data_IF_587631465811
#
_entry.id   IF_587631465811
#
_cell.length_a   1.000
_cell.length_b   1.000
_cell.length_c   1.000
_cell.angle_alpha   90.00
_cell.angle_beta   90.00
_cell.angle_gamma   90.00
#
_symmetry.space_group_name_H-M   'P 1'
#
loop_
_entity.id
_entity.type
_entity.pdbx_description
1 polymer ?
#
# COMPACT_ATOMS: atom_id res chain seq x y z
N UNK A 1 -19.76 8.14 -9.49
CA UNK A 1 -20.19 9.21 -8.62
C UNK A 1 -22.01 9.36 -8.85
N UNK A 2 -22.43 9.33 -9.91
CA UNK A 2 -23.61 9.71 -10.14
C UNK A 2 -24.18 8.15 -9.87
N UNK A 3 -24.11 6.94 -10.34
CA UNK A 3 -24.80 5.90 -9.54
C UNK A 3 -24.46 5.94 -8.77
N UNK A 4 -23.62 6.10 -7.98
CA UNK A 4 -23.78 5.85 -6.25
C UNK A 4 -24.68 6.52 -5.62
N UNK A 5 -24.61 7.98 -6.12
CA UNK A 5 -25.47 9.37 -5.27
C UNK A 5 -27.10 8.59 -5.93
N UNK A 6 -26.78 7.94 -6.78
CA UNK A 6 -28.46 7.22 -7.33
C UNK A 6 -28.57 6.68 -6.65
N UNK A 7 -27.82 4.97 -6.17
CA UNK A 7 -28.16 3.84 -5.31
C UNK A 7 -28.54 4.56 -3.91
N UNK A 8 -27.72 5.42 -3.16
CA UNK A 8 -27.65 5.97 -1.66
C UNK A 8 -29.57 6.53 -1.87
N UNK A 9 -29.69 7.69 -2.86
CA UNK A 9 -30.84 8.58 -2.59
C UNK A 9 -31.96 7.10 -3.07
N UNK A 10 -31.99 5.52 -3.35
CA UNK A 10 -33.11 4.89 -3.73
C UNK A 10 -33.50 4.57 -2.11
N UNK A 11 -31.88 4.24 -1.83
CA UNK A 11 -32.05 3.25 -0.05
C UNK A 11 -32.89 4.51 0.79
N UNK A 12 -32.66 5.78 0.70
CA UNK A 12 -33.56 6.75 1.35
C UNK A 12 -34.73 7.36 0.78
N UNK A 13 -35.62 6.50 0.08
CA UNK A 13 -36.56 7.49 -0.74
C UNK A 13 -37.97 7.74 0.20
N UNK A 14 -37.88 7.63 1.49
CA UNK A 14 -39.19 7.35 2.29
C UNK A 14 -38.77 8.66 3.09
N UNK A 15 -38.05 9.44 3.34
CA UNK A 15 -37.05 10.45 4.46
C UNK A 15 -36.52 11.84 3.97
N UNK A 16 -36.66 12.54 4.51
CA UNK A 16 -36.16 14.15 4.23
C UNK A 16 -35.10 13.59 3.76
N UNK A 17 -34.42 12.90 3.45
CA UNK A 17 -32.63 12.70 3.37
C UNK A 17 -32.67 13.02 2.04
N UNK A 18 -31.79 14.16 1.65
CA UNK A 18 -31.03 14.54 0.87
C UNK A 18 -29.65 14.33 0.36
N UNK A 19 -29.85 13.29 -0.71
CA UNK A 19 -27.85 12.83 -1.23
C UNK A 19 -27.46 14.22 -1.93
N UNK A 20 -26.33 14.38 -1.37
CA UNK A 20 -25.80 15.52 -2.29
C UNK A 20 -24.29 14.60 -2.50
N UNK A 21 -23.73 15.54 -3.65
CA UNK A 21 -22.47 14.83 -4.26
C UNK A 21 -21.65 16.32 -4.63
N UNK A 22 -20.40 16.02 -4.42
CA UNK A 22 -19.60 17.56 -4.77
C UNK A 22 -18.34 16.39 -5.55
N UNK A 23 -17.85 17.25 -6.61
CA UNK A 23 -16.51 16.84 -7.16
C UNK A 23 -15.56 17.41 -6.20
N UNK A 24 -14.49 16.52 -6.35
CA UNK A 24 -13.13 16.84 -5.38
C UNK A 24 -12.65 18.16 -5.87
N UNK A 25 -12.52 18.78 -6.97
CA UNK A 25 -12.15 20.07 -7.43
C UNK A 25 -12.97 21.12 -6.48
N UNK A 26 -14.08 20.98 -6.28
CA UNK A 26 -14.77 22.06 -5.29
C UNK A 26 -13.99 21.97 -4.01
N UNK A 27 -14.39 20.78 -3.18
CA UNK A 27 -13.87 20.35 -2.32
C UNK A 27 -12.35 21.17 -1.98
N UNK A 28 -11.78 20.83 -2.91
CA UNK A 28 -10.37 21.36 -2.69
C UNK A 28 -10.46 23.48 -2.88
N UNK A 29 -11.56 23.67 -3.50
CA UNK A 29 -11.74 25.32 -3.61
C UNK A 29 -12.33 25.45 -2.29
N UNK A 30 -13.57 24.65 -1.51
CA UNK A 30 -13.62 25.22 -0.10
C UNK A 30 -12.20 25.02 0.70
N UNK A 31 -11.36 24.23 1.03
CA UNK A 31 -10.04 24.41 1.76
C UNK A 31 -9.51 25.30 1.61
N UNK A 32 -9.28 25.94 0.13
CA UNK A 32 -8.60 27.12 -0.07
C UNK A 32 -9.21 28.23 0.40
N UNK A 33 -10.76 28.21 -0.12
CA UNK A 33 -10.91 29.57 0.25
C UNK A 33 -11.70 30.07 1.68
N UNK A 34 -11.71 28.89 2.48
CA UNK A 34 -11.81 28.61 3.83
C UNK A 34 -10.81 29.42 4.48
N UNK A 35 -9.77 29.31 4.01
CA UNK A 35 -8.43 29.32 5.07
C UNK A 35 -7.74 28.35 5.38
N UNK A 36 -8.70 26.73 5.99
CA UNK A 36 -8.98 26.36 6.90
C UNK A 36 -7.04 25.15 6.57
N UNK A 37 -6.30 25.17 5.20
CA UNK A 37 -5.57 24.15 4.69
C UNK A 37 -4.57 24.74 5.27
N UNK A 38 -4.45 26.22 5.52
CA UNK A 38 -3.17 27.09 6.13
C UNK A 38 -3.36 27.05 7.65
N UNK A 39 -4.37 26.71 8.57
CA UNK A 39 -4.56 26.64 9.70
C UNK A 39 -4.21 24.98 10.23
N UNK A 40 -4.47 24.12 10.12
CA UNK A 40 -4.01 22.99 10.43
C UNK A 40 -2.11 22.51 10.47
N UNK A 41 -1.88 22.14 11.65
CA UNK A 41 -0.52 22.26 12.01
C UNK A 41 0.35 20.67 11.68
N UNK A 42 -0.65 19.79 10.93
CA UNK A 42 -0.12 18.94 10.50
C UNK A 42 -0.17 18.59 8.45
N UNK A 43 -1.02 19.60 8.20
CA UNK A 43 -1.26 19.65 6.82
C UNK A 43 -0.04 21.11 6.29
N UNK A 44 1.01 20.45 5.81
CA UNK A 44 1.85 21.97 5.08
C UNK A 44 1.23 22.54 4.15
N UNK A 45 0.86 23.70 3.93
CA UNK A 45 -0.31 24.30 3.37
C UNK A 45 0.26 24.31 1.81
N UNK A 46 1.23 23.69 0.98
CA UNK A 46 1.69 23.44 -0.30
C UNK A 46 0.88 22.34 -0.52
N UNK A 47 -0.14 21.35 -0.49
CA UNK A 47 -0.76 20.33 -0.61
C UNK A 47 -1.34 19.49 -0.27
N UNK A 48 -1.68 18.31 -0.84
CA UNK A 48 -1.88 17.07 -0.23
C UNK A 48 -0.93 16.61 -0.13
N UNK A 49 -0.23 15.66 1.08
CA UNK A 49 0.58 14.46 0.98
C UNK A 49 -0.29 13.58 1.15
N UNK A 50 0.02 12.54 -0.04
CA UNK A 50 -0.43 11.25 -0.04
C UNK A 50 0.31 10.21 0.80
N UNK A 51 1.02 10.73 1.72
CA UNK A 51 0.91 9.66 3.10
C UNK A 51 0.43 9.70 4.23
N UNK A 52 0.13 11.20 4.26
CA UNK A 52 -0.77 11.57 5.67
C UNK A 52 -2.35 11.59 4.85
N UNK A 53 -3.24 10.42 5.46
CA UNK A 53 -4.54 10.31 5.25
C UNK A 53 -5.31 10.97 5.82
N UNK A 54 -4.76 11.62 7.18
CA UNK A 54 -6.08 12.58 8.09
C UNK A 54 -6.22 13.80 6.70
N UNK A 55 -5.71 14.11 6.09
CA UNK A 55 -6.68 15.32 5.05
C UNK A 55 -7.94 14.32 4.39
N UNK A 56 -8.43 12.88 4.63
CA UNK A 56 -9.47 12.78 4.22
C UNK A 56 -10.64 12.90 5.28
N UNK A 57 -9.97 13.11 6.55
CA UNK A 57 -11.03 13.47 7.52
C UNK A 57 -11.37 14.92 7.00
N UNK A 58 -10.31 15.73 7.06
CA UNK A 58 -10.78 17.32 6.50
C UNK A 58 -11.60 17.36 5.37
N UNK A 59 -11.44 16.64 4.29
CA UNK A 59 -11.96 16.74 3.18
C UNK A 59 -13.64 16.40 3.56
N UNK A 60 -13.67 15.39 4.45
CA UNK A 60 -15.25 15.12 4.82
C UNK A 60 -15.76 15.96 5.34
N UNK A 61 -15.07 16.23 6.52
CA UNK A 61 -15.87 17.67 7.55
C UNK A 61 -16.05 18.84 6.38
N UNK A 62 -14.82 19.36 5.74
CA UNK A 62 -15.17 20.71 4.90
C UNK A 62 -16.51 20.35 4.08
N UNK A 63 -16.75 18.69 3.49
CA UNK A 63 -18.10 18.43 2.98
C UNK A 63 -19.17 18.40 3.65
N UNK A 64 -19.23 18.09 4.87
CA UNK A 64 -20.20 18.32 5.60
C UNK A 64 -21.16 19.32 5.99
N UNK A 65 -20.02 20.61 5.76
CA UNK A 65 -20.27 21.69 6.60
C UNK A 65 -20.69 22.69 4.94
N UNK A 66 -20.35 21.85 3.79
CA UNK A 66 -21.27 22.98 2.67
C UNK A 66 -22.65 23.16 2.70
N UNK A 67 -23.24 23.77 2.44
CA UNK A 67 -24.94 24.15 1.75
C UNK A 67 -24.71 24.39 0.40
N UNK A 68 -26.06 24.45 0.18
CA UNK A 68 -26.00 24.77 -1.18
C UNK A 68 -25.67 25.69 -1.96
N UNK A 69 -25.89 26.97 -1.26
CA UNK A 69 -25.23 28.44 -1.37
C UNK A 69 -23.74 28.72 -1.71
N UNK A 70 -23.11 27.65 -0.02
CA UNK A 70 -21.46 27.78 -0.39
C UNK A 70 -21.58 27.07 -1.61
N UNK A 71 -21.65 25.98 -2.42
CA UNK A 71 -21.40 25.20 -3.43
C UNK A 71 -21.46 26.07 -4.40
N UNK A 72 -22.32 26.91 -4.62
CA UNK A 72 -22.65 27.57 -5.81
C UNK A 72 -21.86 28.56 -5.55
N UNK A 73 -21.54 29.24 -4.54
CA UNK A 73 -20.49 30.24 -4.29
C UNK A 73 -18.85 30.05 -4.91
N UNK A 74 -18.94 28.74 -4.14
CA UNK A 74 -17.45 28.62 -4.66
C UNK A 74 -17.35 27.91 -5.97
N UNK A 75 -18.38 27.34 -6.79
CA UNK A 75 -18.13 27.00 -8.35
C UNK A 75 -18.17 28.03 -8.96
N UNK A 76 -19.38 29.34 -8.81
CA UNK A 76 -18.68 30.52 -9.09
C UNK A 76 -17.16 31.38 -8.86
N UNK A 77 -16.24 30.74 -8.03
CA UNK A 77 -15.00 31.41 -7.63
C UNK A 77 -14.18 30.96 -8.32
N UNK A 78 -14.37 29.53 -8.61
CA UNK A 78 -13.98 28.15 -9.46
C UNK A 78 -13.74 28.81 -11.15
N UNK A 79 -14.93 29.49 -10.68
CA UNK A 79 -14.90 29.97 -12.48
C UNK A 79 -14.27 31.57 -13.05
N UNK A 80 -14.28 32.02 -11.93
CA UNK A 80 -13.71 33.11 -11.94
C UNK A 80 -12.39 33.46 -11.93
N UNK A 81 -11.99 32.13 -10.74
CA UNK A 81 -10.25 32.11 -10.71
C UNK A 81 -10.20 31.35 -12.18
N UNK A 82 -10.39 30.66 -13.12
CA UNK A 82 -9.90 30.37 -14.26
C UNK A 82 -10.20 31.31 -15.31
N UNK A 83 -10.84 32.13 -15.84
CA UNK A 83 -10.87 33.04 -16.29
C UNK A 83 -9.72 34.02 -16.37
N UNK A 84 -9.85 34.42 -14.51
CA UNK A 84 -8.43 35.74 -14.52
C UNK A 84 -7.22 34.48 -14.60
N UNK A 85 -7.04 33.49 -14.35
CA UNK A 85 -5.65 32.58 -15.06
C UNK A 85 -5.58 32.45 -16.66
N UNK A 86 -6.46 32.28 -17.29
CA UNK A 86 -6.77 32.46 -18.74
C UNK A 86 -6.15 33.75 -18.99
N UNK A 87 -6.60 34.68 -18.25
CA UNK A 87 -6.66 36.24 -18.82
C UNK A 87 -4.53 36.55 -18.73
N UNK A 88 -4.16 35.79 -17.49
CA UNK A 88 -3.33 36.26 -17.00
C UNK A 88 -2.24 35.77 -17.60
N UNK A 89 -2.45 34.92 -18.70
CA UNK A 89 -1.40 34.29 -19.85
C UNK A 89 -1.02 35.14 -21.04
N UNK A 90 -2.24 35.82 -21.15
CA UNK A 90 -2.09 37.18 -22.11
C UNK A 90 -1.48 38.54 -22.53
N UNK A 91 -1.33 38.87 -21.00
CA UNK A 91 -1.79 40.14 -20.26
C UNK A 91 0.38 40.13 -19.21
N UNK A 92 0.83 40.78 -19.80
CA UNK A 92 1.91 41.65 -18.55
C UNK A 92 2.25 41.16 -17.35
N UNK A 93 2.71 40.67 -16.23
CA UNK A 93 2.65 40.08 -15.16
C UNK A 93 2.83 41.31 -13.88
N UNK A 94 2.67 43.09 -14.67
CA UNK A 94 2.86 43.82 -14.03
C UNK A 94 1.94 44.20 -14.24
N UNK A 95 0.59 44.32 -15.34
CA UNK A 95 -0.60 44.90 -14.91
C UNK A 95 -1.59 44.29 -13.91
N UNK A 96 -1.36 42.95 -14.35
CA UNK A 96 -2.07 42.27 -13.09
C UNK A 96 -1.72 42.21 -11.26
N UNK A 97 -0.69 42.53 -10.99
CA UNK A 97 -0.60 42.12 -9.74
C UNK A 97 -1.12 43.66 -8.96
N UNK A 98 -1.53 45.03 -9.80
CA UNK A 98 -2.21 46.01 -9.25
C UNK A 98 -3.82 45.55 -9.47
N UNK A 99 -4.33 44.75 -9.85
CA UNK A 99 -5.77 44.48 -9.48
C UNK A 99 -5.98 43.33 -8.50
N UNK A 100 -6.35 43.65 -7.54
CA UNK A 100 -6.98 42.31 -6.59
C UNK A 100 -7.70 41.25 -7.25
N UNK A 101 -7.35 40.31 -7.54
CA UNK A 101 -8.41 38.98 -8.70
C UNK A 101 -9.87 38.93 -7.83
N UNK A 102 -10.68 39.60 -8.41
CA UNK A 102 -12.18 40.00 -7.89
C UNK A 102 -12.68 38.15 -7.14
N UNK A 103 -12.10 37.29 -8.03
CA UNK A 103 -12.81 36.19 -6.86
C UNK A 103 -12.10 35.28 -5.60
N UNK A 104 -10.91 36.36 -5.27
CA UNK A 104 -10.73 36.32 -3.73
C UNK A 104 -11.43 37.05 -2.68
N UNK A 105 -12.40 37.96 -2.96
CA UNK A 105 -13.67 39.02 -2.11
C UNK A 105 -14.93 38.51 -2.60
N UNK A 106 -14.65 37.78 -3.82
CA UNK A 106 -16.25 37.69 -3.98
C UNK A 106 -17.00 36.53 -3.35
N UNK A 107 -18.41 36.51 -2.45
CA UNK A 107 -18.89 36.17 -1.47
C UNK A 107 -20.02 35.55 -1.73
N UNK A 108 -20.53 35.09 -3.25
CA UNK A 108 -21.64 35.12 -3.56
C UNK A 108 -22.37 36.24 -4.29
N UNK A 109 -23.68 35.65 -4.85
CA UNK A 109 -24.08 36.93 -5.82
C UNK A 109 -25.63 37.30 -5.35
N UNK A 110 -25.91 36.97 -4.61
CA UNK A 110 -26.91 37.11 -3.60
C UNK A 110 -26.59 37.40 -2.12
N UNK A 111 -27.49 38.46 -1.41
CA UNK A 111 -27.46 38.59 0.14
C UNK A 111 -27.33 37.55 0.74
N UNK A 112 -28.39 36.33 0.30
CA UNK A 112 -28.63 35.03 1.14
C UNK A 112 -27.23 34.21 1.00
N UNK A 113 -26.84 33.76 -0.23
CA UNK A 113 -25.42 33.48 -0.48
C UNK A 113 -23.99 34.25 0.51
N UNK A 114 -24.28 35.35 0.64
CA UNK A 114 -23.33 36.58 1.40
C UNK A 114 -23.25 36.04 2.92
N UNK A 115 -24.40 35.77 3.26
CA UNK A 115 -24.76 35.51 4.82
C UNK A 115 -24.41 33.96 4.95
N UNK A 116 -24.83 33.14 4.16
CA UNK A 116 -24.29 31.73 4.20
C UNK A 116 -22.75 31.50 4.22
N UNK A 117 -22.27 32.58 3.41
CA UNK A 117 -20.76 32.42 3.27
C UNK A 117 -20.16 32.85 4.13
N UNK A 118 -20.65 33.95 5.12
CA UNK A 118 -19.95 34.35 6.45
C UNK A 118 -20.14 33.41 7.08
N UNK A 119 -20.95 32.98 7.42
CA UNK A 119 -21.48 31.86 8.68
C UNK A 119 -20.56 30.44 8.29
N UNK A 120 -20.59 30.04 7.05
CA UNK A 120 -20.06 29.23 6.55
C UNK A 120 -18.21 29.08 6.87
N UNK A 121 -17.75 31.06 6.75
CA UNK A 121 -16.37 31.31 7.42
C UNK A 121 -15.68 30.75 8.69
N UNK A 122 -17.08 31.18 9.67
CA UNK A 122 -17.01 31.13 10.87
C UNK A 122 -16.53 29.57 11.29
N UNK A 123 -17.61 28.97 10.95
CA UNK A 123 -17.64 27.25 11.21
C UNK A 123 -16.39 26.64 10.60
N UNK A 124 -15.97 27.27 9.98
CA UNK A 124 -15.01 26.60 9.40
C UNK A 124 -13.42 27.26 10.13
N UNK A 125 -13.53 28.37 10.62
CA UNK A 125 -11.96 28.39 11.40
C UNK A 125 -12.56 27.21 12.93
N UNK A 126 -13.58 27.67 13.67
CA UNK A 126 -13.84 26.55 14.46
C UNK A 126 -13.79 24.99 14.19
N UNK A 127 -14.25 24.10 13.14
CA UNK A 127 -13.37 23.39 12.63
C UNK A 127 -12.24 23.03 12.52
N UNK A 128 -11.10 24.13 11.94
CA UNK A 128 -10.06 23.95 11.76
C UNK A 128 -9.33 23.70 13.34
N UNK A 129 -9.75 24.21 14.52
CA UNK A 129 -9.22 24.07 15.83
C UNK A 129 -9.79 22.77 16.58
N UNK A 130 -10.99 22.52 16.11
CA UNK A 130 -11.60 20.66 16.00
C UNK A 130 -10.54 20.13 15.86
N UNK A 131 -10.56 20.40 14.31
CA UNK A 131 -9.58 19.05 13.90
C UNK A 131 -7.75 19.14 14.38
N UNK A 132 -7.88 20.15 14.63
CA UNK A 132 -5.89 19.98 15.33
C UNK A 132 -6.07 19.51 16.37
N UNK A 133 -6.61 19.92 17.33
CA UNK A 133 -6.80 18.75 18.57
C UNK A 133 -7.10 17.53 18.18
N UNK A 134 -7.93 17.40 17.74
CA UNK A 134 -8.63 15.97 17.37
C UNK A 134 -7.71 15.13 16.58
N UNK A 135 -6.88 15.41 15.66
CA UNK A 135 -6.17 15.07 14.95
C UNK A 135 -4.62 14.91 15.40
N UNK A 136 -4.59 15.62 16.44
CA UNK A 136 -3.02 15.96 17.19
C UNK A 136 -3.01 15.05 17.76
N UNK A 137 -4.30 14.45 18.86
CA UNK A 137 -4.42 13.52 19.99
C UNK A 137 -5.11 12.31 19.23
N UNK A 138 -4.99 12.05 17.97
CA UNK A 138 -5.07 10.90 17.40
C UNK A 138 -6.54 10.18 17.53
N UNK A 139 -7.49 11.38 17.97
CA UNK A 139 -8.90 11.49 18.16
C UNK A 139 -9.52 10.74 16.87
N UNK A 140 -9.18 11.37 15.43
CA UNK A 140 -9.90 10.97 14.56
C UNK A 140 -8.95 10.12 13.70
N UNK A 141 -9.51 8.77 13.87
CA UNK A 141 -9.06 7.65 13.17
C UNK A 141 -8.92 7.87 11.94
N UNK A 142 -8.02 7.36 10.94
CA UNK A 142 -7.62 6.86 9.65
C UNK A 142 -7.65 5.49 9.48
N UNK A 143 -8.64 5.23 8.44
CA UNK A 143 -8.66 3.69 8.09
C UNK A 143 -7.65 3.78 6.99
N UNK A 144 -6.91 2.70 6.95
CA UNK A 144 -6.14 1.89 6.12
C UNK A 144 -6.73 1.61 4.84
N UNK A 145 -6.69 1.81 3.86
CA UNK A 145 -6.99 1.22 2.16
C UNK A 145 -6.74 -0.29 2.32
N UNK A 146 -7.46 -1.41 2.89
CA UNK A 146 -6.80 -2.98 2.94
C UNK A 146 -7.32 -3.40 1.45
N UNK A 147 -6.55 -3.23 0.86
CA UNK A 147 -6.69 -3.68 -0.88
C UNK A 147 -6.63 -4.99 -0.89
N UNK A 148 -8.16 -5.37 -0.60
CA UNK A 148 -8.24 -6.92 -0.18
C UNK A 148 -8.76 -7.85 -1.49
N UNK A 149 -8.68 -7.02 -2.99
CA UNK A 149 -8.57 -7.63 -3.97
C UNK A 149 -8.38 -8.52 -4.91
N UNK A 150 -8.94 -10.04 -4.75
CA UNK A 150 -8.44 -11.09 -5.84
C UNK A 150 -9.13 -10.87 -6.68
N UNK A 151 -7.98 -9.94 -7.68
CA UNK A 151 -8.23 -9.18 -9.31
C UNK A 151 -7.59 -9.64 -9.97
N UNK A 152 -7.43 -9.42 -11.25
CA UNK A 152 -6.55 -9.59 -12.37
C UNK A 152 -5.60 -7.71 -11.63
N UNK A 153 -4.49 -8.47 -11.73
CA UNK A 153 -2.99 -7.31 -12.24
C UNK A 153 -2.96 -6.92 -13.60
N UNK A 154 -1.97 -6.34 -13.29
CA UNK A 154 -1.66 -5.66 -15.23
C UNK A 154 -0.86 -6.47 -15.69
N UNK A 155 -1.05 -7.12 -16.73
CA UNK A 155 0.08 -8.01 -17.52
C UNK A 155 -0.40 -7.16 -18.49
N UNK A 156 -0.24 -6.50 -19.17
CA UNK A 156 -0.57 -6.11 -20.45
C UNK A 156 0.47 -5.09 -20.71
N UNK A 157 1.10 -4.86 -20.16
CA UNK A 157 2.16 -3.59 -19.78
C UNK A 157 3.60 -4.23 -19.61
N UNK A 158 3.18 -5.34 -19.35
CA UNK A 158 5.16 -5.86 -18.97
C UNK A 158 5.19 -6.54 -20.65
N UNK A 159 6.32 -6.52 -20.56
CA UNK A 159 7.34 -7.12 -21.44
C UNK A 159 7.25 -8.64 -21.23
N UNK A 160 6.83 -9.64 -21.99
CA UNK A 160 7.39 -10.99 -22.38
C UNK A 160 8.35 -11.64 -22.35
N UNK A 161 9.48 -11.93 -21.51
CA UNK A 161 10.36 -13.25 -21.26
C UNK A 161 10.23 -13.89 -21.92
N UNK A 162 11.48 -14.71 -22.30
CA UNK A 162 11.39 -15.96 -23.29
C UNK A 162 11.95 -16.62 -22.12
N UNK A 163 11.28 -17.86 -21.87
CA UNK A 163 11.62 -19.10 -20.93
C UNK A 163 13.01 -19.96 -21.44
N UNK A 164 13.48 -20.41 -20.29
CA UNK A 164 14.87 -21.02 -20.30
C UNK A 164 14.54 -22.39 -20.68
N UNK A 165 15.11 -23.42 -21.67
CA UNK A 165 14.58 -24.45 -21.69
C UNK A 165 15.86 -25.54 -21.17
N UNK A 166 15.78 -26.59 -20.84
CA UNK A 166 16.22 -27.79 -20.46
C UNK A 166 15.80 -28.78 -20.64
N UNK A 167 16.47 -30.30 -21.28
CA UNK A 167 16.24 -31.41 -21.50
C UNK A 167 16.01 -32.15 -19.88
N UNK A 168 14.65 -33.14 -20.51
CA UNK A 168 14.02 -33.56 -19.21
C UNK A 168 15.88 -34.37 -18.55
N UNK A 169 16.48 -35.03 -19.02
CA UNK A 169 17.68 -35.90 -18.86
C UNK A 169 18.80 -35.03 -18.53
N UNK A 170 19.22 -33.59 -18.71
CA UNK A 170 19.83 -32.88 -18.27
C UNK A 170 19.84 -32.47 -16.62
N UNK A 171 21.25 -32.50 -15.95
CA UNK A 171 21.24 -31.58 -14.74
C UNK A 171 20.72 -30.36 -14.34
N UNK A 172 19.79 -30.55 -13.15
CA UNK A 172 18.80 -29.46 -13.21
C UNK A 172 19.25 -28.76 -11.64
N UNK A 173 19.62 -27.39 -11.72
CA UNK A 173 19.49 -27.03 -9.97
C UNK A 173 18.78 -27.45 -9.39
N UNK A 174 18.25 -27.13 -8.32
CA UNK A 174 17.14 -26.79 -6.83
C UNK A 174 16.71 -25.85 -7.35
N UNK A 175 17.49 -24.09 -7.89
CA UNK A 175 17.18 -22.98 -7.85
C UNK A 175 16.37 -23.24 -9.31
N UNK A 176 16.76 -23.74 -10.36
CA UNK A 176 16.01 -23.85 -11.67
C UNK A 176 14.52 -24.41 -10.99
N UNK A 177 14.82 -25.58 -10.56
CA UNK A 177 13.30 -26.46 -10.02
C UNK A 177 12.75 -25.47 -10.24
N UNK A 178 12.79 -24.75 -9.06
CA UNK A 178 12.06 -24.19 -7.71
C UNK A 178 11.41 -22.96 -9.01
N UNK A 179 12.04 -22.25 -10.41
CA UNK A 179 11.35 -21.72 -11.31
C UNK A 179 10.68 -22.35 -12.49
N UNK A 180 10.67 -23.56 -12.16
CA UNK A 180 9.48 -24.35 -12.89
C UNK A 180 8.16 -24.12 -13.54
N UNK A 181 7.96 -23.90 -14.56
CA UNK A 181 6.87 -23.00 -15.58
C UNK A 181 5.38 -23.28 -14.70
N UNK A 182 5.43 -24.02 -14.17
CA UNK A 182 4.18 -25.14 -13.74
C UNK A 182 4.27 -25.65 -12.29
N UNK A 183 3.34 -25.64 -12.21
CA UNK A 183 3.32 -26.59 -10.57
C UNK A 183 3.21 -27.91 -10.71
N UNK A 184 2.85 -28.76 -12.05
CA UNK A 184 2.57 -29.90 -12.28
C UNK A 184 4.04 -29.91 -13.04
N UNK A 185 5.27 -29.76 -13.44
CA UNK A 185 6.39 -29.95 -13.79
C UNK A 185 6.75 -29.94 -12.83
N UNK A 186 6.88 -28.56 -11.96
CA UNK A 186 7.67 -28.82 -10.47
C UNK A 186 7.44 -30.00 -9.20
N UNK A 187 6.27 -30.60 -9.69
CA UNK A 187 6.06 -31.66 -8.62
C UNK A 187 6.03 -32.99 -9.35
N UNK A 188 6.58 -32.90 -10.64
CA UNK A 188 7.49 -33.82 -11.50
C UNK A 188 8.73 -34.30 -11.24
N UNK A 189 9.29 -32.93 -10.93
CA UNK A 189 10.85 -33.04 -11.00
C UNK A 189 11.31 -33.19 -9.82
N UNK A 190 10.24 -32.78 -8.91
CA UNK A 190 10.63 -33.07 -7.33
C UNK A 190 10.35 -34.40 -6.54
N UNK A 191 9.71 -35.12 -7.30
CA UNK A 191 9.04 -36.31 -7.24
C UNK A 191 10.09 -37.68 -7.54
N UNK A 192 10.91 -37.04 -8.77
CA UNK A 192 12.04 -37.80 -9.39
C UNK A 192 13.07 -38.61 -8.29
N UNK A 193 13.13 -40.18 -8.25
CA UNK A 193 13.79 -40.40 -7.10
C UNK A 193 15.52 -39.68 -6.82
N UNK A 194 15.92 -39.03 -7.99
CA UNK A 194 17.44 -38.87 -7.89
C UNK A 194 17.05 -37.51 -7.95
N UNK A 195 16.25 -36.78 -7.06
CA UNK A 195 15.98 -35.27 -6.83
C UNK A 195 16.40 -35.49 -5.10
N UNK A 196 17.67 -34.29 -5.36
CA UNK A 196 18.16 -33.86 -4.04
C UNK A 196 17.65 -32.75 -3.60
N UNK A 197 17.32 -32.17 -2.58
CA UNK A 197 16.93 -30.21 -1.91
C UNK A 197 17.67 -29.49 -2.44
N UNK A 198 19.36 -30.26 -1.97
CA UNK A 198 20.36 -29.43 -2.06
C UNK A 198 21.15 -28.73 -3.26
N UNK A 199 21.33 -30.36 -4.48
CA UNK A 199 21.66 -30.03 -5.16
C UNK A 199 21.02 -29.83 -6.62
N UNK A 200 19.77 -30.76 -6.95
CA UNK A 200 18.88 -30.97 -7.85
C UNK A 200 18.52 -31.96 -8.17
N UNK A 201 18.70 -32.35 -9.48
CA UNK A 201 18.37 -33.68 -10.24
C UNK A 201 19.70 -33.72 -10.90
N UNK A 202 20.78 -34.47 -10.88
CA UNK A 202 21.67 -35.22 -11.86
C UNK A 202 21.48 -35.28 -13.52
N UNK A 203 22.48 -35.40 -13.92
CA UNK A 203 22.04 -35.69 -15.40
C UNK A 203 21.82 -36.98 -15.73
N UNK A 204 20.48 -37.86 -16.20
CA UNK A 204 20.33 -39.45 -16.51
C UNK A 204 19.81 -39.15 -17.35
N UNK A 205 20.21 -39.87 -18.79
CA UNK A 205 19.76 -39.69 -20.15
C UNK A 205 18.59 -40.86 -20.15
N UNK A 206 17.95 -41.63 -19.04
CA UNK A 206 16.99 -42.27 -18.78
C UNK A 206 16.07 -42.17 -18.36
N UNK A 207 15.98 -40.84 -17.89
CA UNK A 207 15.20 -39.72 -16.66
C UNK A 207 13.38 -39.93 -17.64
N UNK A 208 12.65 -40.22 -17.31
CA UNK A 208 11.20 -39.95 -17.32
C UNK A 208 10.28 -39.04 -16.29
N UNK A 209 9.51 -37.98 -17.32
CA UNK A 209 8.62 -37.56 -16.21
C UNK A 209 6.97 -37.45 -16.51
N UNK A 210 6.12 -37.68 -15.54
CA UNK A 210 4.75 -37.34 -16.48
C UNK A 210 4.26 -36.00 -15.92
N UNK A 211 3.92 -35.50 -16.80
CA UNK A 211 2.92 -34.50 -16.50
C UNK A 211 1.47 -34.21 -17.15
N UNK A 212 0.46 -34.01 -16.81
CA UNK A 212 -0.80 -34.34 -17.21
C UNK A 212 -1.33 -35.33 -17.58
N UNK A 213 -0.61 -36.19 -17.29
CA UNK A 213 -0.41 -37.79 -18.21
C UNK A 213 0.70 -37.82 -19.48
N UNK A 214 0.88 -37.22 -20.22
CA UNK A 214 1.94 -37.28 -21.16
C UNK A 214 3.68 -37.62 -20.39
N UNK A 215 4.19 -38.61 -21.13
CA UNK A 215 5.30 -38.98 -20.68
C UNK A 215 6.51 -38.32 -21.75
N UNK A 216 7.37 -37.82 -20.82
CA UNK A 216 8.20 -36.70 -21.37
C UNK A 216 9.42 -37.90 -21.14
N UNK A 217 10.24 -37.92 -22.31
CA UNK A 217 11.61 -39.05 -22.24
C UNK A 217 13.10 -37.45 -21.93
N UNK A 218 14.12 -38.18 -21.74
CA UNK A 218 15.36 -37.42 -21.42
C UNK A 218 15.31 -36.42 -22.29
N UNK A 219 14.98 -36.50 -23.59
CA UNK A 219 15.14 -35.71 -24.94
C UNK A 219 14.19 -35.21 -24.99
N UNK A 220 13.13 -34.79 -24.26
CA UNK A 220 12.11 -33.79 -24.59
C UNK A 220 12.47 -32.74 -23.60
N UNK A 221 11.84 -31.49 -24.43
CA UNK A 221 12.27 -29.82 -23.43
C UNK A 221 11.46 -29.68 -22.05
N UNK A 222 11.62 -29.23 -21.62
CA UNK A 222 10.84 -28.77 -20.42
C UNK A 222 11.57 -26.97 -19.88
N UNK A 223 10.58 -26.55 -19.90
CA UNK A 223 10.57 -24.92 -19.47
C UNK A 223 10.50 -24.60 -18.10
N UNK A 224 11.65 -23.23 -17.90
CA UNK A 224 11.64 -22.54 -16.60
C UNK A 224 11.90 -21.57 -16.63
N UNK A 225 11.36 -20.36 -15.38
CA UNK A 225 11.79 -19.07 -15.59
C UNK A 225 13.37 -18.56 -15.59
N UNK A 226 14.18 -17.71 -16.43
CA UNK A 226 15.10 -17.43 -16.41
C UNK A 226 15.59 -16.48 -14.89
N UNK A 227 14.48 -16.03 -14.56
CA UNK A 227 14.61 -15.19 -13.17
C UNK A 227 13.91 -15.64 -12.22
N UNK A 228 14.06 -15.21 -10.67
CA UNK A 228 14.10 -15.61 -9.34
C UNK A 228 12.82 -15.15 -8.80
N UNK A 229 12.24 -14.22 -9.98
CA UNK A 229 11.23 -13.37 -9.30
C UNK A 229 9.88 -14.65 -9.64
N UNK A 230 8.54 -14.17 -8.98
CA UNK A 230 7.12 -14.65 -9.29
C UNK A 230 7.12 -14.45 -10.76
N UNK A 231 6.50 -15.81 -11.22
CA UNK A 231 6.32 -15.70 -12.83
C UNK A 231 5.29 -16.45 -12.69
N UNK A 232 4.44 -16.27 -14.25
CA UNK A 232 3.44 -16.92 -14.95
C UNK A 232 3.79 -17.07 -16.35
N UNK A 233 3.42 -18.16 -16.75
CA UNK A 233 3.45 -18.79 -18.23
C UNK A 233 2.33 -17.91 -18.69
N UNK A 234 3.13 -17.31 -20.65
CA UNK A 234 2.04 -16.45 -21.41
C UNK A 234 2.72 -17.33 -22.34
N UNK A 235 1.64 -17.87 -22.95
CA UNK A 235 1.78 -18.61 -24.51
C UNK A 235 3.50 -19.24 -24.43
N UNK A 236 4.68 -18.59 -25.12
CA UNK A 236 5.79 -18.90 -25.26
C UNK A 236 6.54 -18.57 -24.44
N UNK A 237 6.30 -17.27 -23.59
CA UNK A 237 7.23 -16.91 -22.82
C UNK A 237 6.36 -16.67 -21.42
N UNK A 238 6.81 -15.53 -20.53
CA UNK A 238 6.39 -15.48 -18.84
C UNK A 238 6.13 -13.88 -18.95
N UNK A 239 5.39 -13.52 -18.00
CA UNK A 239 5.48 -12.42 -17.16
C UNK A 239 5.76 -12.65 -16.05
N UNK A 240 6.69 -11.51 -15.26
CA UNK A 240 6.59 -11.34 -13.91
C UNK A 240 5.42 -10.93 -13.25
N UNK A 241 4.92 -11.18 -11.65
CA UNK A 241 3.76 -11.09 -10.69
C UNK A 241 4.19 -9.95 -10.39
N UNK A 242 5.85 -9.41 -9.89
CA UNK A 242 6.92 -8.47 -9.43
C UNK A 242 6.11 -8.18 -7.95
N UNK A 243 5.17 -7.56 -7.81
CA UNK A 243 5.19 -6.70 -6.60
C UNK A 243 3.11 -6.90 -6.39
N UNK A 244 2.93 -7.61 -6.85
CA UNK A 244 1.66 -7.76 -7.00
C UNK A 244 0.70 -9.03 -5.99
N UNK A 245 1.47 -9.10 -4.87
CA UNK A 245 1.67 -10.09 -4.05
C UNK A 245 -0.52 -9.32 -3.17
N UNK A 246 -0.98 -10.60 -2.63
CA UNK A 246 -2.42 -10.12 -2.10
C UNK A 246 -1.71 -9.52 -0.93
N UNK A 247 -1.11 -10.33 0.02
CA UNK A 247 -0.70 -10.08 1.37
C UNK A 247 0.91 -11.19 1.32
N UNK A 248 1.24 -10.40 2.42
CA UNK A 248 2.63 -10.93 3.22
C UNK A 248 2.02 -11.42 4.64
N UNK A 249 2.93 -13.03 4.69
CA UNK A 249 2.82 -13.49 5.73
C UNK A 249 3.97 -13.48 6.92
N UNK A 250 3.85 -13.09 7.39
CA UNK A 250 5.22 -13.50 8.41
C UNK A 250 4.90 -14.54 9.23
N UNK A 251 6.28 -14.69 9.46
CA UNK A 251 6.69 -16.36 10.02
C UNK A 251 7.63 -16.26 11.20
N UNK A 252 8.38 -16.69 12.06
CA UNK A 252 9.19 -17.42 12.86
C UNK A 252 9.51 -18.87 12.77
N UNK A 253 11.01 -18.95 12.21
CA UNK A 253 11.28 -20.32 11.94
C UNK A 253 12.55 -20.71 12.75
N UNK A 254 12.59 -21.81 13.40
CA UNK A 254 14.03 -22.35 14.08
C UNK A 254 15.32 -22.11 13.26
N UNK A 255 15.98 -21.34 14.11
CA UNK A 255 17.48 -21.04 13.77
C UNK A 255 18.74 -21.24 14.58
N UNK A 256 19.38 -22.71 15.04
CA UNK A 256 19.95 -23.09 15.43
C UNK A 256 19.12 -22.79 17.20
N UNK A 257 19.90 -22.13 18.45
CA UNK A 257 18.71 -21.89 19.76
C UNK A 257 18.27 -20.71 19.64
N UNK A 258 18.39 -19.89 18.21
CA UNK A 258 17.07 -18.85 18.03
C UNK A 258 16.24 -19.13 17.14
N UNK A 259 15.58 -18.22 16.62
CA UNK A 259 15.05 -17.89 16.03
C UNK A 259 15.18 -17.06 14.88
N UNK A 260 14.53 -16.92 13.79
CA UNK A 260 14.86 -16.12 12.52
C UNK A 260 13.31 -15.69 11.58
N UNK A 261 13.02 -14.62 11.91
CA UNK A 261 11.53 -14.05 10.75
C UNK A 261 11.98 -13.92 9.79
N UNK A 262 11.08 -14.20 8.95
CA UNK A 262 10.80 -14.41 7.60
C UNK A 262 9.37 -14.18 6.90
N UNK A 263 9.73 -13.61 5.74
CA UNK A 263 8.00 -13.70 5.26
C UNK A 263 8.00 -14.26 3.73
N UNK A 264 6.56 -14.05 3.84
CA UNK A 264 6.46 -14.74 2.31
C UNK A 264 5.05 -14.16 1.74
N UNK A 265 5.53 -13.89 0.24
CA UNK A 265 4.54 -12.85 -0.50
C UNK A 265 3.58 -13.95 -0.85
N UNK A 266 2.25 -13.71 -0.82
CA UNK A 266 1.13 -14.45 -0.75
C UNK A 266 0.42 -13.90 -2.28
N UNK A 267 0.96 -14.55 -3.55
CA UNK A 267 0.50 -14.19 -4.54
C UNK A 267 -1.26 -14.35 -4.76
N UNK A 268 -1.73 -13.50 -5.91
CA UNK A 268 -3.47 -13.31 -6.08
C UNK A 268 -3.47 -14.89 -6.55
N UNK A 269 -3.02 -15.17 -7.51
CA UNK A 269 -3.11 -16.34 -8.95
C UNK A 269 -2.89 -17.73 -7.59
N UNK A 270 -2.01 -17.67 -6.61
CA UNK A 270 -2.42 -19.03 -5.62
C UNK A 270 -3.98 -18.83 -4.98
N UNK A 271 -4.27 -18.09 -4.39
CA UNK A 271 -5.02 -17.87 -3.46
C UNK A 271 -6.50 -18.12 -4.64
N UNK A 272 -6.95 -18.32 -6.17
CA UNK A 272 -7.75 -18.03 -6.88
C UNK A 272 -8.82 -19.74 -6.28
N UNK A 273 -8.36 -20.51 -5.64
CA UNK A 273 -8.52 -21.37 -5.72
C UNK A 273 -9.75 -21.91 -3.97
N UNK A 274 -9.35 -20.41 -2.91
CA UNK A 274 -9.24 -20.75 -1.93
C UNK A 274 -10.81 -19.42 -1.57
N UNK A 275 -11.19 -18.73 -2.40
CA UNK A 275 -12.43 -18.10 -2.40
C UNK A 275 -13.43 -17.87 -1.73
N UNK A 276 -13.66 -19.27 -0.93
CA UNK A 276 -14.22 -19.16 0.31
C UNK A 276 -14.10 -19.56 1.55
N UNK A 277 -12.35 -19.31 1.75
CA UNK A 277 -11.35 -19.84 2.66
C UNK A 277 -11.24 -18.27 2.90
N UNK A 278 -10.36 -18.41 4.25
CA UNK A 278 -9.77 -17.11 5.06
C UNK A 278 -8.28 -17.15 4.39
N UNK A 279 -8.34 -16.51 3.23
CA UNK A 279 -7.29 -16.20 2.52
C UNK A 279 -5.74 -16.28 3.27
N UNK A 280 -6.04 -15.43 4.53
CA UNK A 280 -5.17 -14.59 5.48
C UNK A 280 -4.13 -15.91 6.10
N UNK A 281 -4.90 -17.19 6.07
CA UNK A 281 -4.54 -18.21 7.31
C UNK A 281 -4.80 -19.67 6.33
N UNK A 282 -4.99 -19.44 5.05
CA UNK A 282 -5.76 -20.56 4.29
C UNK A 282 -3.56 -21.60 4.22
N UNK A 283 -3.86 -22.72 4.07
CA UNK A 283 -2.77 -23.48 3.89
C UNK A 283 -2.13 -23.72 2.51
N UNK A 284 -0.94 -23.43 2.23
CA UNK A 284 -0.74 -22.85 0.67
C UNK A 284 0.39 -23.97 0.33
N UNK A 285 -0.14 -24.92 -0.96
CA UNK A 285 0.35 -25.83 -1.24
C UNK A 285 1.85 -25.99 -1.36
N UNK A 286 3.45 -26.99 -1.15
CA UNK A 286 4.65 -26.55 -1.84
C UNK A 286 5.32 -26.01 -3.17
N UNK A 287 4.44 -26.71 -3.68
CA UNK A 287 4.21 -26.12 -5.68
C UNK A 287 3.78 -24.60 -5.96
N UNK A 288 2.85 -23.75 -5.04
CA UNK A 288 2.55 -23.07 -5.06
C UNK A 288 3.67 -21.90 -5.51
N UNK A 289 3.54 -20.99 -6.37
CA UNK A 289 4.48 -19.64 -6.31
C UNK A 289 4.86 -19.06 -4.92
N UNK A 290 3.82 -18.53 -4.11
CA UNK A 290 4.21 -18.10 -2.89
C UNK A 290 4.92 -18.71 -1.99
N UNK A 291 5.14 -20.27 -1.63
CA UNK A 291 6.24 -21.06 -1.20
C UNK A 291 7.64 -21.30 -2.05
N UNK A 292 7.03 -21.51 -3.43
CA UNK A 292 8.32 -21.73 -4.50
C UNK A 292 9.64 -20.56 -3.93
N UNK A 293 9.14 -19.43 -3.76
CA UNK A 293 9.74 -18.05 -4.05
C UNK A 293 9.95 -17.18 -2.53
N UNK A 294 9.57 -17.95 -1.36
CA UNK A 294 10.18 -17.67 -0.47
C UNK A 294 11.30 -17.85 0.24
N UNK A 295 12.00 -17.69 1.04
CA UNK A 295 13.25 -17.99 1.64
C UNK A 295 13.32 -19.33 1.86
N UNK A 296 15.10 -20.05 1.98
CA UNK A 296 14.91 -21.37 1.84
C UNK A 296 14.77 -21.99 3.34
N UNK A 297 15.35 -21.27 4.34
CA UNK A 297 14.75 -21.69 6.05
C UNK A 297 13.14 -21.94 5.84
N UNK A 298 12.34 -20.89 5.60
CA UNK A 298 11.45 -20.85 5.63
C UNK A 298 10.70 -21.95 4.84
N UNK A 299 10.91 -22.31 3.63
CA UNK A 299 10.61 -23.32 3.01
C UNK A 299 10.50 -24.70 3.84
N UNK A 300 11.95 -24.92 4.26
CA UNK A 300 12.38 -25.99 4.98
C UNK A 300 11.49 -26.23 6.16
N UNK A 301 11.29 -24.94 6.78
CA UNK A 301 9.89 -25.15 8.24
C UNK A 301 8.91 -25.32 7.58
N UNK A 302 8.28 -25.06 7.02
CA UNK A 302 6.99 -25.20 6.34
C UNK A 302 7.21 -26.57 5.67
N UNK A 303 8.09 -27.14 5.33
CA UNK A 303 7.79 -28.52 4.76
C UNK A 303 8.00 -29.58 6.42
N UNK A 304 8.47 -28.76 7.06
CA UNK A 304 8.88 -30.24 8.39
C UNK A 304 7.51 -29.49 9.60
N UNK A 305 6.88 -28.73 9.27
CA UNK A 305 5.77 -28.09 10.11
C UNK A 305 5.91 -27.17 11.57
N UNK A 306 7.55 -26.62 11.27
CA UNK A 306 8.06 -26.29 12.39
C UNK A 306 8.42 -24.74 12.21
N UNK A 307 7.64 -24.40 10.53
CA UNK A 307 7.16 -22.48 10.90
C UNK A 307 6.29 -22.59 11.74
N UNK A 308 5.98 -21.33 12.57
CA UNK A 308 5.29 -20.83 13.60
C UNK A 308 4.29 -19.46 12.75
N UNK A 309 3.27 -19.69 12.45
CA UNK A 309 2.54 -18.58 11.78
C UNK A 309 2.50 -17.04 12.98
N UNK A 310 3.01 -16.20 12.61
CA UNK A 310 2.74 -14.76 13.39
C UNK A 310 1.51 -13.98 12.79
N UNK A 311 1.52 -14.28 11.38
CA UNK A 311 -0.19 -13.16 11.09
C UNK A 311 0.31 -12.82 9.42
N UNK A 312 -0.52 -11.75 9.53
CA UNK A 312 -0.08 -10.95 7.90
C UNK A 312 0.11 -9.19 7.99
N UNK A 313 0.54 -9.14 6.91
CA UNK A 313 0.74 -7.79 6.48
C UNK A 313 0.23 -7.40 5.14
N UNK A 314 -0.01 -6.26 5.01
CA UNK A 314 -0.91 -5.75 3.95
C UNK A 314 -0.27 -4.18 3.60
N UNK A 315 0.07 -4.14 2.03
CA UNK A 315 0.86 -2.54 2.08
C UNK A 315 -0.20 -1.52 2.34
N UNK A 316 0.53 -0.20 2.75
CA UNK A 316 -0.11 0.27 3.68
C UNK A 316 -0.76 0.19 5.10
N UNK A 317 -0.38 -1.07 5.70
CA UNK A 317 -0.52 -1.47 7.58
C UNK A 317 -0.07 -0.29 8.43
N UNK A 318 -0.50 -0.01 9.18
CA UNK A 318 0.58 0.93 10.26
C UNK A 318 0.99 -0.08 11.00
N UNK A 319 1.97 0.77 11.27
CA UNK A 319 3.06 -0.01 12.45
C UNK A 319 3.67 1.04 13.24
N UNK A 320 3.13 0.76 14.66
CA UNK A 320 4.66 1.01 15.92
C UNK A 320 5.40 0.38 15.92
N UNK A 321 6.52 1.14 15.94
CA UNK A 321 7.69 0.77 15.81
C UNK A 321 8.77 1.57 16.74
N UNK A 322 9.45 0.91 17.38
CA UNK A 322 10.26 1.42 18.63
C UNK A 322 11.82 1.55 17.77
N UNK A 323 12.17 2.66 17.36
CA UNK A 323 13.47 3.23 16.44
C UNK A 323 14.81 3.42 17.26
N UNK A 324 14.91 3.62 18.63
CA UNK A 324 15.74 3.74 19.05
C UNK A 324 16.63 2.52 19.27
N UNK A 325 16.53 1.11 19.04
CA UNK A 325 17.70 0.06 18.80
C UNK A 325 18.59 0.38 17.06
N UNK A 326 17.92 1.27 16.27
CA UNK A 326 18.45 1.65 15.03
C UNK A 326 19.11 2.26 14.48
N UNK A 327 20.59 2.11 14.40
CA UNK A 327 21.54 3.37 14.77
C UNK A 327 21.92 2.95 12.69
N UNK A 328 21.11 3.16 11.97
CA UNK A 328 21.17 3.87 10.57
C UNK A 328 21.15 5.10 10.38
N UNK A 329 22.33 5.99 10.08
CA UNK A 329 22.37 7.32 9.83
C UNK A 329 21.11 7.89 9.62
N UNK A 330 20.17 7.59 8.96
CA UNK A 330 18.90 8.38 8.07
C UNK A 330 17.83 8.27 9.63
N UNK A 331 18.06 7.18 9.92
CA UNK A 331 17.23 7.32 11.86
C UNK A 331 17.36 7.85 12.54
N UNK A 332 18.84 7.70 13.02
CA UNK A 332 19.12 8.55 13.91
C UNK A 332 18.86 10.20 13.62
N UNK A 333 19.41 10.81 12.41
CA UNK A 333 18.72 12.35 11.78
C UNK A 333 17.89 12.53 12.18
N UNK A 334 17.02 11.20 11.72
CA UNK A 334 15.36 11.68 11.55
C UNK A 334 14.72 11.91 13.14
N UNK A 335 15.46 11.46 13.96
CA UNK A 335 15.37 11.05 15.31
C UNK A 335 15.64 12.71 16.13
N UNK A 336 16.74 12.96 15.93
CA UNK A 336 17.39 14.58 16.64
C UNK A 336 16.61 15.39 15.70
N UNK A 337 16.07 15.44 14.41
CA UNK A 337 15.73 16.49 13.80
C UNK A 337 14.07 16.76 14.22
N UNK A 338 13.34 15.77 14.57
CA UNK A 338 11.99 15.81 14.02
C UNK A 338 11.43 14.86 15.64
N UNK A 339 12.47 14.39 16.39
CA UNK A 339 11.78 13.38 17.69
C UNK A 339 11.88 11.96 17.40
N UNK A 340 11.17 11.47 18.45
CA UNK A 340 11.06 9.87 17.77
C UNK A 340 9.70 9.64 17.12
N UNK A 341 9.97 9.00 15.77
CA UNK A 341 8.95 8.50 14.76
C UNK A 341 8.59 7.41 15.63
N UNK A 342 7.62 7.09 16.41
CA UNK A 342 7.44 5.72 16.05
C UNK A 342 5.87 5.28 15.36
N UNK A 343 5.27 5.89 14.25
CA UNK A 343 4.47 5.58 13.77
C UNK A 343 4.82 5.30 12.22
N UNK A 344 4.85 4.17 11.64
CA UNK A 344 5.29 4.00 10.46
C UNK A 344 4.23 3.67 9.40
N UNK A 345 4.39 3.09 8.07
CA UNK A 345 3.72 2.83 7.45
C UNK A 345 3.93 1.76 6.23
N UNK A 346 3.78 0.64 6.10
CA UNK A 346 3.92 -0.06 5.21
C UNK A 346 4.69 0.33 3.56
N UNK A 347 5.40 0.77 3.20
CA UNK A 347 5.18 1.15 1.61
C UNK A 347 5.17 0.14 0.74
N UNK A 348 5.75 -0.92 1.15
CA UNK A 348 6.05 -2.09 -0.07
C UNK A 348 7.00 -3.23 0.97
N UNK A 349 7.67 -4.06 -0.49
CA UNK A 349 8.68 -5.13 0.17
C UNK A 349 9.63 -4.83 -0.96
N UNK A 350 11.05 -4.44 -0.15
CA UNK A 350 12.42 -4.56 -0.87
C UNK A 350 12.81 -5.50 -1.67
N UNK A 351 12.62 -6.95 -1.13
CA UNK A 351 12.61 -8.23 -1.22
C UNK A 351 12.15 -9.48 -0.21
N UNK A 352 11.78 -10.52 -0.24
CA UNK A 352 11.80 -11.65 0.81
C UNK A 352 12.01 -11.64 2.01
N UNK A 353 12.88 -10.25 2.36
CA UNK A 353 13.76 -10.45 3.28
C UNK A 353 14.17 -8.89 3.80
N UNK A 354 13.21 -8.12 2.95
CA UNK A 354 13.39 -6.40 3.26
C UNK A 354 12.38 -5.55 3.16
N UNK A 355 11.63 -4.94 4.29
CA UNK A 355 10.47 -4.18 4.42
C UNK A 355 10.97 -2.90 3.71
N UNK A 356 10.09 -1.87 3.39
CA UNK A 356 10.10 -0.87 2.84
C UNK A 356 9.09 -0.07 3.70
N UNK A 357 9.99 1.23 4.98
CA UNK A 357 8.93 1.69 5.47
C UNK A 357 8.66 3.32 5.76
N UNK A 358 7.65 4.22 5.59
CA UNK A 358 7.84 5.77 5.64
C UNK A 358 7.18 5.77 6.92
N UNK A 359 7.37 7.20 7.18
CA UNK A 359 6.64 7.48 8.64
C UNK A 359 5.59 7.87 8.49
N UNK A 360 4.96 7.80 9.20
CA UNK A 360 3.08 7.54 8.79
C UNK A 360 2.53 9.35 8.89
N UNK A 361 3.01 10.35 9.57
CA UNK A 361 2.40 11.25 9.54
C UNK A 361 3.85 12.68 9.03
N UNK A 362 4.77 12.42 8.49
CA UNK A 362 5.52 12.83 7.85
C UNK A 362 5.77 12.18 6.43
N UNK A 363 5.78 13.87 6.08
CA UNK A 363 6.04 13.75 4.19
C UNK A 363 7.06 14.64 3.65
N UNK A 364 7.00 14.51 2.14
CA UNK A 364 8.31 15.43 1.50
C UNK A 364 7.65 17.20 1.83
N UNK A 365 6.48 17.12 1.80
CA UNK A 365 6.11 18.78 1.95
C UNK A 365 5.87 19.43 3.49
N UNK A 366 5.80 18.25 4.15
CA UNK A 366 6.36 18.84 5.76
C UNK A 366 7.92 18.55 6.59
N UNK A 367 8.51 18.07 5.44
CA UNK A 367 9.60 18.34 5.77
C UNK A 367 10.65 20.16 5.59
N UNK A 368 11.35 20.10 6.97
CA UNK A 368 12.18 21.56 7.06
C UNK A 368 13.12 22.21 5.85
N UNK A 369 12.98 23.33 5.03
CA UNK A 369 14.04 23.46 4.68
C UNK A 369 15.11 23.36 4.71
N UNK A 370 15.91 23.06 4.01
CA UNK A 370 17.51 22.28 4.11
C UNK A 370 17.51 20.83 4.87
N UNK A 371 16.63 20.09 5.09
CA UNK A 371 16.56 19.23 6.15
C UNK A 371 17.81 18.31 5.47
N UNK A 372 18.22 17.82 6.17
CA UNK A 372 19.30 16.68 5.83
C UNK A 372 19.33 15.33 4.74
N UNK A 373 19.68 15.38 3.69
CA UNK A 373 19.52 14.59 2.65
C UNK A 373 18.77 12.93 2.85
N UNK A 374 19.43 12.30 4.05
CA UNK A 374 18.91 10.97 4.29
C UNK A 374 17.62 11.25 5.19
N UNK A 375 17.30 11.60 5.76
CA UNK A 375 15.75 11.96 5.85
C UNK A 375 15.04 12.18 5.06
N UNK A 376 15.85 12.89 3.69
CA UNK A 376 14.64 13.34 2.36
C UNK A 376 14.75 11.57 1.60
N UNK A 377 15.80 11.09 2.06
CA UNK A 377 15.53 9.50 1.10
C UNK A 377 14.47 8.83 2.00
N UNK A 378 14.52 8.95 3.46
CA UNK A 378 13.69 8.07 4.15
C UNK A 378 12.03 8.56 3.74
N UNK A 379 11.78 9.94 3.90
CA UNK A 379 10.76 10.58 3.90
C UNK A 379 9.74 10.50 2.18
N UNK A 380 11.22 10.95 1.53
CA UNK A 380 10.72 10.46 0.09
C UNK A 380 11.07 9.41 -0.82
N UNK A 381 11.41 9.55 -1.53
CA UNK A 381 11.71 8.51 -2.52
C UNK A 381 12.20 6.91 -2.09
N UNK A 382 12.60 6.65 -1.29
CA UNK A 382 13.86 5.56 -1.09
C UNK A 382 12.92 4.83 0.26
N UNK A 383 12.41 5.71 0.44
CA UNK A 383 11.86 4.92 2.40
C UNK A 383 13.02 4.25 3.34
N UNK A 384 12.78 4.07 4.08
CA UNK A 384 13.98 2.97 5.20
C UNK A 384 13.53 1.28 4.71
N UNK A 385 14.69 1.07 4.27
CA UNK A 385 14.66 -0.14 3.81
C UNK A 385 15.34 -0.94 5.23
N UNK A 386 14.47 -2.25 5.83
CA UNK A 386 15.50 -2.86 6.68
C UNK A 386 14.52 -4.11 6.97
N UNK A 387 15.71 -4.53 7.14
CA UNK A 387 15.15 -6.74 7.56
C UNK A 387 14.33 -6.56 8.15
N UNK A 388 13.58 -7.56 7.65
CA UNK A 388 12.86 -8.29 8.79
C UNK A 388 13.12 -9.28 9.43
N UNK A 389 14.25 -9.39 9.66
CA UNK A 389 14.46 -10.28 11.09
C UNK A 389 15.01 -9.36 11.96
N UNK A 390 15.79 -8.18 11.57
CA UNK A 390 15.92 -7.16 12.66
C UNK A 390 15.11 -6.78 13.00
N UNK A 391 13.81 -5.75 12.45
CA UNK A 391 12.50 -5.22 12.30
C UNK A 391 11.90 -5.80 13.52
N UNK A 392 11.41 -7.18 13.65
CA UNK A 392 10.68 -8.08 14.09
C UNK A 392 11.47 -8.37 15.38
N UNK A 393 12.61 -8.65 15.47
CA UNK A 393 13.66 -9.05 16.56
C UNK A 393 13.77 -7.83 17.56
N UNK A 394 13.93 -6.58 17.10
CA UNK A 394 14.44 -5.59 18.19
C UNK A 394 13.34 -4.91 18.00
N UNK A 395 12.73 -4.20 17.25
CA UNK A 395 11.83 -3.02 16.44
C UNK A 395 10.25 -3.24 17.97
N UNK A 396 10.29 -4.06 18.94
CA UNK A 396 9.01 -4.39 19.15
C UNK A 396 7.49 -3.87 18.40
N UNK A 397 7.90 -4.13 17.54
CA UNK A 397 7.03 -3.56 16.08
C UNK A 397 5.51 -4.50 16.52
N UNK A 398 4.21 -3.45 16.60
CA UNK A 398 3.09 -3.69 16.66
C UNK A 398 2.22 -2.84 15.31
N UNK A 399 1.33 -3.85 15.08
CA UNK A 399 0.02 -3.50 14.04
C UNK A 399 -0.59 -2.98 14.38
N UNK A 400 -0.87 -1.81 13.64
CA UNK A 400 -2.60 -0.89 14.09
C UNK A 400 -3.18 -1.50 13.01
N UNK A 401 -4.35 -1.96 13.23
CA UNK A 401 -5.68 -2.29 12.34
C UNK A 401 -6.70 -1.24 12.68
N UNK A 402 -7.56 -0.57 11.85
CA UNK A 402 -8.76 0.06 12.33
C UNK A 402 -10.21 -0.44 11.79
N UNK A 403 -11.01 0.15 12.56
CA UNK A 403 -12.27 -0.41 11.96
C UNK A 403 -12.93 0.71 11.07
N UNK A 404 -14.05 0.67 10.16
CA UNK A 404 -14.81 1.41 9.41
C UNK A 404 -15.00 2.90 10.14
N UNK A 405 -15.03 3.33 11.54
CA UNK A 405 -15.36 4.19 12.19
C UNK A 405 -14.01 4.48 12.97
N UNK A 406 -12.39 3.85 12.83
CA UNK A 406 -11.47 4.11 12.96
C UNK A 406 -10.69 3.35 14.36
N UNK A 407 -11.65 2.93 14.64
CA UNK A 407 -11.32 2.38 16.04
C UNK A 407 -10.12 1.33 15.79
N UNK A 408 -9.00 0.89 16.68
CA UNK A 408 -8.28 -0.38 16.39
C UNK A 408 -8.99 -1.20 16.90
N UNK A 409 -8.66 -2.27 16.18
CA UNK A 409 -9.44 -3.40 15.57
C UNK A 409 -8.54 -5.10 15.84
N UNK A 410 -9.27 -5.89 17.09
CA UNK A 410 -8.61 -7.23 16.83
C UNK A 410 -8.97 -8.15 15.44
N UNK A 411 -7.56 -8.69 14.98
CA UNK A 411 -7.61 -9.31 13.91
C UNK A 411 -7.38 -10.93 14.30
N UNK A 412 -8.19 -12.19 14.14
CA UNK A 412 -7.98 -13.25 14.05
C UNK A 412 -6.06 -13.57 14.07
N UNK A 413 -5.28 -13.39 13.37
CA UNK A 413 -4.07 -13.96 13.09
C UNK A 413 -3.37 -13.03 14.79
N UNK A 414 -3.84 -13.84 15.31
CA UNK A 414 -3.51 -13.67 16.91
C UNK A 414 -1.92 -13.01 17.55
N UNK A 415 -1.28 -13.80 16.83
CA UNK A 415 0.12 -14.21 17.14
C UNK A 415 0.75 -12.92 16.72
N UNK A 416 0.62 -12.21 15.92
CA UNK A 416 1.14 -10.64 15.94
C UNK A 416 0.90 -9.84 16.40
N UNK A 417 1.83 -9.24 17.30
CA UNK A 417 1.40 -8.03 18.29
C UNK A 417 0.69 -7.10 17.84
N UNK A 418 -0.31 -6.90 18.09
CA UNK A 418 -1.52 -6.00 17.45
C UNK A 418 -1.77 -4.80 18.83
N UNK A 419 -1.44 -3.50 18.76
CA UNK A 419 -1.44 -2.74 19.73
C UNK A 419 -3.08 -2.38 19.54
N UNK A 420 -3.68 -2.27 20.85
CA UNK A 420 -5.11 -1.68 20.90
C UNK A 420 -4.29 -0.25 22.10
N UNK A 421 -4.74 0.54 20.90
CA UNK A 421 -4.56 2.15 21.85
C UNK A 421 -6.32 1.86 22.49
N UNK A 422 -5.98 2.33 23.98
CA UNK A 422 -7.21 2.64 24.17
C UNK A 422 -7.74 4.16 24.52
#
# INVERSE_FOLDING_TARGET
ANELRSRIAQKFKDGDTKVRVYKGALTAEARRASGIAGKLEFIDGKGKSRLDRRHHAVDAAVVAFMSNYVAETLALRSNMKFDYELRSSEESKQELERKKPKYKTFTGPTPAHQAEWVKWKDRMQDLAELLNNALMQDRIVVMHNLRLRLGNGAAHEDTIGKLTRFKVGDAISTTDIDRASSEALWCALTRDPDFDPKTGLPENPNRTIRIHGTHLTASDEITVFPVAAASIPIRDGFAKLGSNYHHVRLFRVPNGKKYKYCLMQVYTVDLLKFRKEDLFTVKLKPQTISVRTCEAPLRKALANGTAEYLGWLVSDDELLIDTSSFKTTGIVKLQEEYGQVKRWRLAGLNSVSGMKLRPLYLSKEGLKPNVDPEIKKIVGDRTWIVAVHKLFDTGHVKIIRRDVLGRPRLYSAAHLPICWEV
#
